data_IF_918488604896
#
_entry.id   IF_918488604896
#
_cell.length_a   1.000
_cell.length_b   1.000
_cell.length_c   1.000
_cell.angle_alpha   90.00
_cell.angle_beta   90.00
_cell.angle_gamma   90.00
#
_symmetry.space_group_name_H-M   'P 1'
#
loop_
_entity.id
_entity.type
_entity.pdbx_description
1 polymer ?
#
# COMPACT_ATOMS: atom_id res chain seq x y z
N UNK A 1 -18.62 72.45 20.45
CA UNK A 1 -17.96 74.03 21.07
C UNK A 1 -16.31 73.36 20.89
N UNK A 2 -15.84 74.05 19.78
CA UNK A 2 -14.58 73.92 20.12
C UNK A 2 -14.60 74.94 18.18
N UNK A 3 -13.58 76.10 18.21
CA UNK A 3 -13.92 77.39 17.13
C UNK A 3 -12.62 76.70 15.93
N UNK A 4 -13.01 77.17 15.15
CA UNK A 4 -12.37 78.32 14.02
C UNK A 4 -11.11 77.48 12.79
N UNK A 5 -11.41 77.78 11.68
CA UNK A 5 -10.21 77.95 10.77
C UNK A 5 -10.69 77.10 9.29
N UNK A 6 -10.29 77.57 8.10
CA UNK A 6 -10.82 78.75 7.56
C UNK A 6 -11.18 78.41 5.65
N UNK A 7 -11.83 79.37 5.66
CA UNK A 7 -12.30 79.25 4.07
C UNK A 7 -11.44 78.93 2.69
N UNK A 8 -12.05 77.57 1.76
CA UNK A 8 -12.31 78.31 0.48
C UNK A 8 -12.73 77.35 0.24
N UNK A 9 -13.90 77.59 -1.08
CA UNK A 9 -13.85 77.30 -2.26
C UNK A 9 -14.72 76.21 -2.74
N UNK A 10 -16.01 76.38 -3.30
CA UNK A 10 -16.77 76.16 -5.00
C UNK A 10 -17.68 74.86 -4.36
N UNK A 11 -18.87 75.37 -5.01
CA UNK A 11 -19.66 74.16 -4.96
C UNK A 11 -19.87 73.55 -5.75
N UNK A 12 -20.27 72.01 -4.90
CA UNK A 12 -21.06 71.02 -6.27
C UNK A 12 -22.51 70.87 -5.35
N UNK A 13 -23.69 71.26 -5.53
CA UNK A 13 -24.66 70.66 -5.68
C UNK A 13 -25.05 68.98 -6.28
N UNK A 14 -26.11 68.17 -5.82
CA UNK A 14 -26.53 67.45 -6.85
C UNK A 14 -26.36 66.02 -6.53
N UNK A 15 -27.29 65.00 -5.33
CA UNK A 15 -27.15 63.84 -5.14
C UNK A 15 -27.78 63.00 -5.74
N UNK A 16 -27.60 61.46 -6.25
CA UNK A 16 -28.24 60.62 -6.42
C UNK A 16 -28.19 59.97 -7.83
N UNK A 17 -27.10 58.82 -7.85
CA UNK A 17 -27.91 57.85 -8.54
C UNK A 17 -27.10 56.58 -9.49
N UNK A 18 -26.52 55.68 -9.49
CA UNK A 18 -26.86 54.43 -10.47
C UNK A 18 -25.27 53.82 -10.22
N UNK A 19 -24.72 52.82 -10.25
CA UNK A 19 -24.08 51.62 -10.56
C UNK A 19 -23.98 51.59 -11.74
N UNK A 20 -23.44 52.05 -12.93
CA UNK A 20 -23.33 51.96 -14.32
C UNK A 20 -21.82 51.82 -15.35
N UNK A 21 -21.94 50.33 -15.47
CA UNK A 21 -20.33 50.30 -16.50
C UNK A 21 -19.93 51.29 -17.10
N UNK A 22 -19.00 51.06 -17.42
CA UNK A 22 -18.31 52.07 -18.47
C UNK A 22 -16.72 51.94 -18.73
N UNK A 23 -15.55 51.70 -18.92
CA UNK A 23 -14.34 51.98 -19.28
C UNK A 23 -14.25 51.58 -20.53
N UNK A 24 -14.10 51.69 -21.80
CA UNK A 24 -13.67 51.17 -23.25
C UNK A 24 -13.49 52.50 -23.44
N UNK A 25 -12.07 52.22 -23.95
CA UNK A 25 -11.27 52.78 -24.78
C UNK A 25 -9.33 51.64 -25.06
N UNK A 26 -9.16 51.14 -25.96
CA UNK A 26 -9.73 50.90 -27.18
C UNK A 26 -8.32 50.29 -27.55
N UNK A 27 -8.91 49.13 -28.62
CA UNK A 27 -7.30 48.16 -29.32
C UNK A 27 -8.20 46.88 -29.67
N UNK A 28 -8.55 46.77 -31.04
CA UNK A 28 -9.62 46.29 -32.21
C UNK A 28 -8.33 45.94 -32.32
N UNK A 29 -7.64 44.64 -32.75
CA UNK A 29 -6.38 43.68 -33.76
C UNK A 29 -7.28 42.08 -33.29
N UNK A 30 -7.94 41.96 -34.50
CA UNK A 30 -7.98 40.70 -34.78
C UNK A 30 -7.39 39.41 -35.06
N UNK A 31 -7.90 38.38 -34.43
CA UNK A 31 -7.70 37.06 -35.04
C UNK A 31 -6.02 36.22 -35.14
N UNK A 32 -6.64 35.23 -34.55
CA UNK A 32 -5.81 34.38 -34.76
C UNK A 32 -4.79 33.83 -33.60
N UNK A 33 -5.62 32.46 -32.88
CA UNK A 33 -4.38 32.04 -31.86
C UNK A 33 -5.21 30.88 -31.01
N UNK A 34 -5.70 29.52 -31.26
CA UNK A 34 -6.38 28.60 -30.78
C UNK A 34 -6.77 28.93 -29.37
N UNK A 35 -7.71 28.49 -29.09
CA UNK A 35 -8.75 28.15 -27.83
C UNK A 35 -7.33 26.93 -27.14
N UNK A 36 -6.72 27.00 -25.90
CA UNK A 36 -6.05 26.59 -24.95
C UNK A 36 -6.48 25.19 -25.63
N UNK A 37 -5.76 24.49 -25.64
CA UNK A 37 -6.48 22.70 -25.79
C UNK A 37 -6.67 22.15 -24.52
N UNK A 38 -7.61 21.71 -24.28
CA UNK A 38 -7.95 20.88 -22.85
C UNK A 38 -6.73 20.23 -22.92
N UNK A 39 -6.12 20.35 -21.82
CA UNK A 39 -4.32 19.66 -21.79
C UNK A 39 -4.98 18.12 -21.95
N UNK A 40 -3.99 17.38 -23.21
CA UNK A 40 -4.66 16.58 -23.13
C UNK A 40 -4.56 15.42 -21.81
N UNK A 41 -5.29 14.55 -21.86
CA UNK A 41 -4.75 13.55 -20.30
C UNK A 41 -3.72 13.26 -20.39
N UNK A 42 -2.84 13.95 -19.49
CA UNK A 42 -1.24 13.28 -19.17
C UNK A 42 -1.42 11.71 -19.50
N UNK A 43 -1.42 11.05 -20.38
CA UNK A 43 -1.54 9.94 -20.78
C UNK A 43 -0.25 9.55 -19.36
N UNK A 44 -0.25 8.70 -18.11
CA UNK A 44 0.18 7.96 -17.06
C UNK A 44 1.18 7.24 -17.87
N UNK A 45 2.51 7.71 -18.21
CA UNK A 45 3.55 7.01 -18.11
C UNK A 45 3.74 6.38 -17.04
N UNK A 46 3.78 5.15 -17.36
CA UNK A 46 3.88 4.03 -16.39
C UNK A 46 5.24 4.07 -15.48
N UNK A 47 4.78 4.57 -14.22
CA UNK A 47 6.38 5.22 -13.70
C UNK A 47 7.32 4.05 -13.69
N UNK A 48 8.74 4.14 -14.54
CA UNK A 48 9.31 3.25 -14.68
C UNK A 48 9.91 2.92 -13.32
N UNK A 49 9.95 1.80 -12.26
CA UNK A 49 10.55 1.35 -10.81
C UNK A 49 11.88 1.76 -11.55
N UNK A 50 12.79 2.48 -10.33
CA UNK A 50 14.19 3.09 -9.78
C UNK A 50 14.19 2.26 -8.75
N UNK A 51 14.85 0.92 -8.57
CA UNK A 51 15.25 0.36 -7.18
C UNK A 51 16.36 0.95 -6.39
N UNK A 52 16.37 1.14 -5.05
CA UNK A 52 16.85 2.14 -4.01
C UNK A 52 17.88 1.23 -3.40
N UNK A 53 17.32 -0.36 -3.24
CA UNK A 53 17.82 -1.10 -2.62
C UNK A 53 18.53 -2.08 -3.40
N UNK A 54 19.53 -2.86 -2.73
CA UNK A 54 20.58 -4.10 -3.32
C UNK A 54 19.64 -4.95 -3.33
N UNK A 55 18.75 -5.79 -3.20
CA UNK A 55 17.32 -6.30 -2.87
C UNK A 55 16.55 -6.23 -4.40
N UNK A 56 16.34 -4.63 -4.56
CA UNK A 56 15.54 -4.21 -5.27
C UNK A 56 16.13 -4.13 -7.04
N UNK A 57 17.51 -3.74 -6.35
CA UNK A 57 18.51 -4.17 -8.41
C UNK A 57 18.30 -5.73 -8.68
N UNK A 58 18.63 -6.96 -7.37
CA UNK A 58 18.47 -8.06 -8.16
C UNK A 58 17.06 -8.73 -8.52
N UNK A 59 16.03 -8.28 -8.05
CA UNK A 59 15.16 -8.05 -8.74
C UNK A 59 14.34 -7.88 -9.59
N UNK A 60 14.62 -6.76 -9.60
CA UNK A 60 14.57 -6.18 -11.26
C UNK A 60 15.53 -6.53 -12.39
N UNK A 61 16.45 -7.26 -12.10
CA UNK A 61 17.75 -7.80 -13.37
C UNK A 61 17.51 -9.35 -13.52
N UNK A 62 16.24 -9.66 -12.83
CA UNK A 62 15.95 -11.05 -12.75
C UNK A 62 17.20 -12.37 -12.20
N UNK A 63 17.38 -11.68 -11.19
CA UNK A 63 18.43 -12.27 -10.54
C UNK A 63 17.59 -13.38 -9.80
N UNK A 64 16.72 -12.50 -9.05
CA UNK A 64 15.76 -13.26 -7.96
C UNK A 64 14.59 -13.33 -8.81
N UNK A 65 13.96 -14.44 -8.76
CA UNK A 65 12.68 -14.66 -9.26
C UNK A 65 11.49 -15.33 -8.12
N UNK A 66 11.88 -15.59 -7.65
CA UNK A 66 10.75 -16.19 -7.08
C UNK A 66 11.24 -15.52 -5.26
N UNK A 67 9.91 -15.17 -4.97
CA UNK A 67 9.83 -14.96 -3.99
C UNK A 67 10.05 -15.42 -2.38
N UNK A 68 10.53 -16.68 -2.68
CA UNK A 68 10.75 -17.54 -1.57
C UNK A 68 12.49 -17.47 -1.24
N UNK A 69 13.11 -17.41 -2.47
CA UNK A 69 14.58 -16.89 -2.27
C UNK A 69 14.59 -15.38 -0.94
N UNK A 70 13.81 -14.74 -1.22
CA UNK A 70 13.70 -13.64 -0.16
C UNK A 70 13.49 -14.11 1.26
N UNK A 71 12.42 -14.89 1.29
CA UNK A 71 11.94 -15.56 2.37
C UNK A 71 12.81 -16.25 3.45
N UNK A 72 13.62 -17.74 2.69
CA UNK A 72 14.81 -18.16 2.99
C UNK A 72 15.96 -17.44 3.57
N UNK A 73 16.38 -16.72 2.93
CA UNK A 73 17.20 -15.56 3.52
C UNK A 73 17.10 -14.58 4.56
N UNK A 74 15.52 -14.73 4.62
CA UNK A 74 14.63 -13.87 5.14
C UNK A 74 15.58 -11.67 5.26
N UNK A 75 15.54 -11.90 3.81
CA UNK A 75 15.72 -11.07 3.71
C UNK A 75 14.74 -9.33 3.88
N UNK A 76 15.30 -8.12 4.64
CA UNK A 76 14.31 -7.44 4.69
C UNK A 76 13.83 -6.57 3.06
N UNK A 77 12.17 -6.78 2.92
CA UNK A 77 11.43 -5.84 2.35
C UNK A 77 11.44 -4.40 2.68
N UNK A 78 11.61 -3.72 1.69
CA UNK A 78 11.72 -1.89 1.51
C UNK A 78 10.95 -1.33 0.48
N UNK A 79 10.95 -2.03 -0.28
CA UNK A 79 10.29 -1.45 -1.79
C UNK A 79 8.97 -2.40 -1.93
N UNK A 80 7.59 -2.05 -2.09
CA UNK A 80 6.64 -2.16 -2.52
C UNK A 80 6.35 -3.43 -3.80
N UNK A 81 7.61 -2.51 -4.72
CA UNK A 81 7.69 -3.03 -6.18
C UNK A 81 8.31 -3.87 -6.52
N UNK A 82 9.20 -4.73 -5.29
CA UNK A 82 9.97 -5.74 -4.80
C UNK A 82 8.85 -7.38 -4.97
N UNK A 83 7.70 -6.63 -4.17
CA UNK A 83 6.62 -7.95 -4.64
C UNK A 83 5.88 -7.90 -5.23
N UNK A 84 5.25 -6.49 -6.14
CA UNK A 84 4.25 -6.36 -7.18
C UNK A 84 5.34 -7.01 -8.72
N UNK A 85 6.55 -7.15 -8.69
CA UNK A 85 7.17 -7.79 -10.01
C UNK A 85 7.36 -9.38 -9.46
N UNK A 86 7.54 -10.03 -8.02
CA UNK A 86 7.50 -11.47 -7.97
C UNK A 86 6.39 -12.22 -7.38
N UNK A 87 5.09 -11.35 -7.01
CA UNK A 87 4.37 -12.02 -7.04
C UNK A 87 3.21 -11.03 -7.79
N UNK A 88 2.47 -11.60 -9.27
CA UNK A 88 1.83 -10.72 -10.02
C UNK A 88 0.47 -11.23 -9.28
N UNK A 89 -0.78 -10.12 -9.58
CA UNK A 89 -2.03 -11.07 -9.37
C UNK A 89 -2.43 -10.74 -7.96
N UNK A 90 -1.57 -9.99 -6.72
CA UNK A 90 -1.84 -9.86 -5.55
C UNK A 90 -3.31 -9.08 -5.93
N UNK A 91 -4.34 -9.04 -4.91
CA UNK A 91 -5.08 -8.39 -4.78
C UNK A 91 -5.63 -7.72 -3.39
N UNK A 92 -6.10 -6.59 -3.35
CA UNK A 92 -6.15 -5.88 -1.75
C UNK A 92 -7.77 -5.65 -1.97
N UNK A 93 -7.99 -5.67 -0.16
CA UNK A 93 -9.16 -5.97 0.29
C UNK A 93 -8.67 -4.98 1.27
N UNK A 94 -9.92 -3.70 1.78
CA UNK A 94 -10.17 -3.04 2.71
C UNK A 94 -10.77 -3.57 4.04
N UNK A 95 -10.77 -3.76 4.54
CA UNK A 95 -11.41 -4.47 5.74
C UNK A 95 -12.23 -3.73 7.00
N UNK A 96 -11.67 -2.70 7.13
CA UNK A 96 -12.25 -1.50 8.22
C UNK A 96 -11.83 0.04 8.21
N UNK A 97 -12.23 1.22 7.75
CA UNK A 97 -11.80 1.92 8.61
C UNK A 97 -12.52 2.75 9.87
N UNK A 98 -11.60 3.27 10.32
CA UNK A 98 -12.13 3.51 11.93
C UNK A 98 -11.81 4.68 11.92
N UNK A 99 -12.42 5.81 12.40
CA UNK A 99 -12.32 7.21 12.53
C UNK A 99 -11.21 7.45 14.11
N UNK A 100 -10.23 8.24 14.34
CA UNK A 100 -9.82 8.44 15.44
C UNK A 100 -9.22 9.60 15.74
N UNK A 101 -9.41 10.02 17.21
CA UNK A 101 -9.44 11.46 17.56
C UNK A 101 -8.43 11.15 18.93
N UNK A 102 -7.79 13.12 18.45
CA UNK A 102 -6.95 13.34 19.35
C UNK A 102 -7.16 14.62 19.76
N UNK A 103 -7.74 14.55 21.33
CA UNK A 103 -7.63 16.33 21.64
C UNK A 103 -6.37 16.97 21.97
N UNK A 104 -6.75 18.58 21.49
CA UNK A 104 -5.25 19.17 21.08
C UNK A 104 -5.58 20.80 21.87
N UNK A 105 -4.73 21.32 21.95
CA UNK A 105 -5.28 23.19 22.32
C UNK A 105 -5.89 23.53 21.41
N UNK A 106 -6.26 23.03 20.32
CA UNK A 106 -6.75 24.29 19.46
C UNK A 106 -8.60 23.09 19.23
N UNK A 107 -8.86 22.05 19.97
CA UNK A 107 -9.75 21.28 19.69
C UNK A 107 -9.52 20.07 19.26
N UNK A 108 -10.22 19.41 18.34
CA UNK A 108 -10.52 18.16 17.95
C UNK A 108 -9.77 17.73 16.73
N UNK A 109 -8.61 17.03 16.68
CA UNK A 109 -7.76 16.65 15.56
C UNK A 109 -8.25 15.10 15.06
N UNK A 110 -9.23 14.62 14.21
CA UNK A 110 -9.55 13.50 13.98
C UNK A 110 -8.80 12.95 12.59
N UNK A 111 -8.39 11.89 12.26
CA UNK A 111 -7.65 10.79 11.96
C UNK A 111 -8.63 9.53 10.99
N UNK A 112 -8.01 8.85 10.10
CA UNK A 112 -8.89 7.56 9.50
C UNK A 112 -7.97 6.68 9.38
N UNK A 113 -8.51 5.42 10.53
CA UNK A 113 -7.45 4.54 10.26
C UNK A 113 -7.62 3.46 9.60
N UNK A 114 -6.89 3.05 8.64
CA UNK A 114 -7.37 1.86 7.72
C UNK A 114 -6.68 0.62 7.61
N UNK A 115 -7.65 -0.77 7.95
CA UNK A 115 -6.72 -1.82 7.99
C UNK A 115 -7.39 -2.11 6.33
N UNK A 116 -6.12 -2.85 5.60
CA UNK A 116 -6.14 -3.54 4.36
C UNK A 116 -5.24 -4.68 4.22
N UNK A 117 -6.07 -5.82 3.78
CA UNK A 117 -5.31 -7.18 3.39
C UNK A 117 -5.20 -7.09 1.95
N UNK A 118 -3.97 -7.77 1.79
CA UNK A 118 -3.37 -8.01 0.56
C UNK A 118 -2.83 -9.74 0.09
N UNK A 119 -3.53 -10.03 -0.26
CA UNK A 119 -2.84 -11.11 -1.09
C UNK A 119 -3.27 -11.55 -2.27
N UNK A 120 -2.52 -13.47 -2.89
CA UNK A 120 -3.11 -13.94 -3.78
C UNK A 120 -3.77 -15.02 -3.87
N UNK A 121 -3.95 -15.46 -2.83
CA UNK A 121 -5.05 -16.46 -2.42
C UNK A 121 -4.67 -17.84 -2.63
N UNK A 122 -3.15 -17.97 -2.60
CA UNK A 122 -1.92 -19.24 -2.86
C UNK A 122 -0.74 -19.06 -2.18
N UNK A 123 -1.32 -19.08 -0.75
CA UNK A 123 -0.07 -18.75 0.46
C UNK A 123 0.38 -17.56 0.41
N UNK A 124 0.25 -16.55 0.00
CA UNK A 124 0.95 -15.11 0.48
C UNK A 124 -0.31 -14.58 1.04
N UNK A 125 -0.01 -13.26 1.92
CA UNK A 125 -0.78 -12.54 2.96
C UNK A 125 -0.42 -11.87 3.81
N UNK A 126 -0.35 -10.15 3.17
CA UNK A 126 0.29 -9.50 4.01
C UNK A 126 -0.98 -8.52 4.42
N UNK A 127 -0.74 -7.27 5.86
CA UNK A 127 -1.46 -6.77 6.16
C UNK A 127 -0.79 -5.20 6.99
N UNK A 128 -1.83 -4.67 6.22
CA UNK A 128 -1.06 -3.52 6.52
C UNK A 128 -2.33 -2.76 7.29
N UNK A 129 -1.47 -1.47 8.23
CA UNK A 129 -2.63 -0.70 8.95
C UNK A 129 -2.22 0.46 8.81
N UNK A 130 -2.31 1.46 8.62
CA UNK A 130 -2.14 3.31 8.36
C UNK A 130 -3.24 4.12 9.18
N UNK A 131 -2.93 4.92 9.65
CA UNK A 131 -3.78 6.21 9.93
C UNK A 131 -3.12 7.22 8.89
N UNK A 132 -4.04 8.22 8.15
CA UNK A 132 -3.37 9.57 7.93
C UNK A 132 -4.93 10.47 8.01
N UNK A 133 -4.62 11.41 7.59
CA UNK A 133 -5.62 13.09 7.40
C UNK A 133 -6.98 12.61 6.59
N UNK A 134 -6.83 11.74 5.31
CA UNK A 134 -7.41 11.32 4.64
C UNK A 134 -7.85 9.68 4.02
N UNK A 135 -8.65 9.37 3.92
CA UNK A 135 -9.46 8.00 3.78
C UNK A 135 -8.43 7.61 2.73
N UNK A 136 -8.38 7.93 1.73
CA UNK A 136 -7.50 7.65 0.69
C UNK A 136 -6.07 6.89 0.72
N UNK A 137 -5.76 8.18 1.42
CA UNK A 137 -4.22 8.36 1.53
C UNK A 137 -3.64 7.35 2.63
N UNK A 138 -4.59 6.88 3.85
CA UNK A 138 -4.70 5.60 4.61
C UNK A 138 -4.75 4.83 3.83
N UNK A 139 -5.79 4.62 2.83
CA UNK A 139 -5.84 3.38 1.93
C UNK A 139 -4.52 3.14 1.56
N UNK A 140 -4.27 3.75 0.66
CA UNK A 140 -2.94 3.59 -0.55
C UNK A 140 -2.17 3.14 0.38
N UNK A 141 -1.44 4.13 1.60
CA UNK A 141 -0.26 3.68 2.25
C UNK A 141 -0.20 2.71 3.13
N UNK A 142 -1.66 1.96 3.31
CA UNK A 142 -2.16 0.65 3.91
C UNK A 142 -1.57 -0.23 2.87
N UNK A 143 -2.14 -0.45 1.65
CA UNK A 143 -1.62 -1.55 0.68
C UNK A 143 -0.29 -1.73 0.66
N UNK A 144 0.08 -0.30 0.74
CA UNK A 144 2.25 -0.25 0.43
C UNK A 144 1.95 -0.94 1.43
N UNK A 145 1.73 -1.06 2.78
CA UNK A 145 2.66 -1.56 3.99
C UNK A 145 1.97 -2.79 4.06
N UNK A 146 1.12 -3.55 3.47
CA UNK A 146 0.49 -4.95 3.37
C UNK A 146 1.65 -5.24 2.27
N UNK A 147 1.77 -4.80 1.02
CA UNK A 147 2.93 -5.59 0.59
C UNK A 147 4.59 -5.77 0.98
N UNK A 148 4.83 -5.07 1.90
CA UNK A 148 5.62 -4.63 2.19
C UNK A 148 5.83 -5.84 3.57
N UNK A 149 4.96 -6.58 4.27
CA UNK A 149 4.70 -7.20 5.47
C UNK A 149 3.54 -8.73 4.77
N UNK A 150 3.98 -8.92 3.45
CA UNK A 150 3.65 -10.19 2.96
C UNK A 150 4.51 -11.72 3.71
N UNK A 151 3.58 -11.99 4.12
CA UNK A 151 4.41 -13.37 4.75
C UNK A 151 4.10 -14.77 3.94
N UNK A 152 4.73 -16.20 4.10
CA UNK A 152 4.29 -17.04 3.27
C UNK A 152 3.15 -18.09 4.00
N UNK A 153 1.89 -18.37 3.79
CA UNK A 153 1.48 -19.36 5.12
C UNK A 153 1.41 -20.50 4.22
N UNK A 154 2.23 -21.21 4.93
CA UNK A 154 1.75 -22.92 4.69
C UNK A 154 0.42 -23.84 4.79
N UNK A 155 0.37 -23.52 3.47
CA UNK A 155 -0.89 -25.38 3.34
C UNK A 155 -0.58 -26.31 3.57
N UNK A 156 -1.44 -27.58 4.29
CA UNK A 156 -1.42 -28.97 3.88
C UNK A 156 -2.26 -29.82 4.35
N UNK A 157 -2.66 -30.67 4.86
CA UNK A 157 -3.52 -31.85 4.57
C UNK A 157 -4.35 -31.92 5.26
N UNK A 158 -5.27 -32.49 6.25
CA UNK A 158 -6.28 -33.34 7.10
C UNK A 158 -5.93 -34.56 7.16
N UNK A 159 -5.07 -35.24 7.54
CA UNK A 159 -4.94 -36.75 7.82
C UNK A 159 -3.88 -37.18 6.86
N UNK A 160 -4.59 -37.77 5.73
CA UNK A 160 -3.94 -38.35 4.22
C UNK A 160 -3.61 -37.03 3.17
N UNK A 161 -2.37 -37.02 2.47
CA UNK A 161 -1.95 -36.40 1.39
C UNK A 161 -2.10 -36.41 0.14
N UNK A 162 -3.67 -36.54 -0.39
CA UNK A 162 -4.24 -36.79 -1.30
C UNK A 162 -4.28 -35.31 -2.12
N UNK A 163 -3.96 -35.16 -2.95
CA UNK A 163 -4.41 -33.78 -4.03
C UNK A 163 -3.62 -32.81 -3.55
N UNK A 164 -3.96 -31.60 -3.77
CA UNK A 164 -3.80 -30.07 -3.65
C UNK A 164 -3.66 -29.86 -2.20
N UNK A 165 -2.74 -29.25 -1.16
CA UNK A 165 -3.53 -28.54 -0.05
C UNK A 165 -4.39 -27.68 0.68
N UNK A 166 -4.95 -28.23 1.12
CA UNK A 166 -6.43 -27.07 1.48
C UNK A 166 -6.50 -26.52 2.49
N UNK A 167 -5.65 -27.49 3.45
CA UNK A 167 -5.77 -27.05 5.39
C UNK A 167 -4.91 -26.62 5.73
N UNK A 168 -4.31 -26.17 7.01
CA UNK A 168 -3.36 -26.06 7.69
C UNK A 168 -2.92 -27.28 8.21
N UNK A 169 -1.37 -27.57 8.34
CA UNK A 169 -0.47 -28.80 8.47
C UNK A 169 -0.93 -29.18 10.23
N UNK A 170 -1.17 -28.48 10.70
CA UNK A 170 -1.46 -28.48 11.84
C UNK A 170 -2.00 -27.28 12.84
N UNK A 171 -2.42 -28.10 14.14
CA UNK A 171 -2.98 -26.78 15.05
C UNK A 171 -2.42 -25.39 15.15
N UNK A 172 -2.64 -24.41 14.76
CA UNK A 172 -1.49 -23.22 15.03
C UNK A 172 -2.35 -21.82 15.85
N UNK A 173 -1.77 -21.58 17.01
CA UNK A 173 -2.40 -20.77 17.79
C UNK A 173 -1.49 -19.43 17.21
N UNK A 174 -2.53 -18.41 17.22
CA UNK A 174 -2.11 -16.91 17.44
C UNK A 174 -2.52 -16.11 18.99
N UNK A 175 -1.62 -15.32 19.14
CA UNK A 175 -2.17 -13.93 20.33
C UNK A 175 -1.46 -12.74 19.60
N UNK A 176 -2.61 -11.77 19.62
CA UNK A 176 -2.37 -10.66 19.55
C UNK A 176 -2.92 -10.09 20.94
N UNK A 177 -2.36 -9.06 21.66
CA UNK A 177 -3.10 -8.43 22.81
C UNK A 177 -3.96 -9.29 23.86
N UNK A 178 -4.84 -9.41 24.09
CA UNK A 178 -5.69 -10.29 24.66
C UNK A 178 -6.43 -11.22 23.83
N UNK A 179 -6.05 -11.27 22.52
CA UNK A 179 -6.77 -12.25 21.51
C UNK A 179 -6.15 -13.60 21.27
N UNK A 180 -6.94 -14.00 21.48
CA UNK A 180 -6.08 -15.37 21.07
C UNK A 180 -6.87 -16.64 19.80
N UNK A 181 -6.30 -17.09 18.65
CA UNK A 181 -7.39 -17.51 17.78
C UNK A 181 -6.44 -18.84 17.52
N UNK A 182 -6.94 -19.87 17.41
CA UNK A 182 -6.45 -20.85 17.20
C UNK A 182 -7.28 -21.36 15.57
N UNK A 183 -6.15 -22.34 14.37
CA UNK A 183 -6.80 -22.72 13.78
C UNK A 183 -6.66 -23.90 14.06
N UNK A 184 -7.88 -24.96 13.52
CA UNK A 184 -7.71 -26.45 13.65
C UNK A 184 -8.21 -27.04 11.76
N UNK A 185 -6.81 -27.85 11.47
CA UNK A 185 -7.09 -28.76 10.36
C UNK A 185 -8.23 -29.24 10.38
N UNK A 186 -9.06 -28.84 9.43
CA UNK A 186 -10.89 -29.27 8.60
C UNK A 186 -10.42 -30.84 7.40
N UNK A 187 -11.83 -31.42 7.61
CA UNK A 187 -11.97 -32.31 6.45
C UNK A 187 -12.44 -31.44 5.13
N UNK A 188 -12.26 -31.91 3.87
CA UNK A 188 -12.36 -31.48 2.88
C UNK A 188 -13.89 -30.58 2.35
N UNK A 189 -13.82 -29.75 2.42
CA UNK A 189 -15.62 -29.36 1.64
C UNK A 189 -16.21 -28.77 3.18
N UNK A 190 -15.32 -28.66 3.98
CA UNK A 190 -15.72 -27.59 5.44
C UNK A 190 -15.76 -26.09 5.41
N UNK A 191 -15.49 -26.03 4.79
CA UNK A 191 -15.09 -24.71 3.72
C UNK A 191 -13.91 -23.70 5.37
N UNK A 192 -14.12 -22.58 5.48
CA UNK A 192 -13.77 -21.64 6.18
C UNK A 192 -15.03 -21.03 7.25
N UNK A 193 -14.49 -22.08 8.48
CA UNK A 193 -15.71 -21.62 9.74
C UNK A 193 -14.84 -20.61 10.58
N UNK A 194 -15.49 -19.45 9.98
CA UNK A 194 -14.37 -18.11 10.65
C UNK A 194 -15.85 -17.19 11.10
N UNK A 195 -15.27 -16.12 11.29
CA UNK A 195 -16.24 -14.73 11.29
C UNK A 195 -15.69 -14.21 10.31
N UNK A 196 -16.89 -13.22 9.77
CA UNK A 196 -16.36 -12.45 8.37
C UNK A 196 -14.88 -11.92 8.07
N UNK A 197 -14.39 -10.96 9.22
CA UNK A 197 -13.06 -10.51 8.65
C UNK A 197 -12.17 -11.25 8.54
N UNK A 198 -12.03 -12.22 9.85
CA UNK A 198 -10.89 -13.69 9.44
C UNK A 198 -11.66 -14.23 8.36
N UNK A 199 -12.22 -14.71 7.79
CA UNK A 199 -12.40 -15.65 6.90
C UNK A 199 -12.03 -14.87 5.78
N UNK A 200 -12.23 -13.77 5.19
CA UNK A 200 -11.53 -12.99 4.41
C UNK A 200 -9.67 -13.03 4.49
N UNK A 201 -9.21 -13.01 5.23
CA UNK A 201 -7.70 -12.96 5.80
C UNK A 201 -7.10 -14.78 4.75
N UNK A 202 -8.06 -15.57 5.53
CA UNK A 202 -7.71 -16.79 5.65
C UNK A 202 -8.29 -17.11 3.88
N UNK A 203 -9.05 -16.15 3.02
CA UNK A 203 -9.22 -16.70 1.62
C UNK A 203 -8.18 -15.82 0.76
N UNK A 204 -7.34 -14.80 1.03
CA UNK A 204 -6.28 -14.55 1.12
C UNK A 204 -5.20 -14.86 1.06
N UNK A 205 -4.96 -16.15 1.95
CA UNK A 205 -3.95 -17.16 2.31
C UNK A 205 -4.38 -18.27 1.59
N UNK A 206 -5.28 -18.45 0.84
CA UNK A 206 -5.54 -19.20 -0.18
C UNK A 206 -5.94 -20.44 0.66
N UNK A 207 -6.05 -20.69 1.92
CA UNK A 207 -6.69 -21.62 3.08
C UNK A 207 -8.00 -21.78 2.49
N UNK A 208 -8.73 -23.17 2.19
CA UNK A 208 -10.07 -23.73 1.75
C UNK A 208 -11.09 -24.15 3.16
N UNK A 209 -10.25 -25.11 3.76
CA UNK A 209 -10.88 -25.73 5.17
C UNK A 209 -10.47 -25.23 6.14
N UNK A 210 -10.72 -24.36 7.76
CA UNK A 210 -10.06 -24.92 8.40
C UNK A 210 -11.17 -24.47 9.44
N UNK A 211 -11.42 -24.71 10.70
CA UNK A 211 -11.88 -25.04 11.73
C UNK A 211 -11.36 -23.58 12.54
N UNK A 212 -11.77 -22.29 13.24
CA UNK A 212 -11.73 -21.16 13.79
C UNK A 212 -11.71 -21.63 15.06
N UNK A 213 -11.28 -20.72 16.18
CA UNK A 213 -11.43 -20.82 17.21
C UNK A 213 -10.74 -19.71 18.59
N UNK A 214 -11.98 -18.67 18.62
CA UNK A 214 -11.09 -17.13 18.75
C UNK A 214 -11.83 -17.14 20.66
N UNK A 215 -10.38 -17.24 21.14
CA UNK A 215 -11.26 -16.55 22.77
C UNK A 215 -10.38 -15.24 23.05
N UNK A 216 -11.18 -14.59 23.96
CA UNK A 216 -10.87 -13.00 24.25
C UNK A 216 -11.74 -11.80 23.68
N UNK A 217 -10.98 -10.58 23.74
CA UNK A 217 -12.03 -9.55 23.53
C UNK A 217 -11.77 -9.36 21.91
N UNK A 218 -12.65 -9.93 21.29
CA UNK A 218 -12.96 -10.48 20.05
C UNK A 218 -13.75 -9.42 18.83
N UNK A 219 -14.20 -8.28 19.83
CA UNK A 219 -14.88 -6.87 19.32
C UNK A 219 -13.65 -5.85 18.58
N UNK A 220 -12.55 -5.99 19.03
CA UNK A 220 -11.21 -5.02 18.34
C UNK A 220 -10.64 -5.59 17.38
N UNK A 221 -10.69 -5.53 16.21
CA UNK A 221 -10.82 -5.81 14.90
C UNK A 221 -8.86 -6.25 14.29
N UNK A 222 -8.14 -4.95 15.20
CA UNK A 222 -7.21 -4.67 14.94
C UNK A 222 -6.15 -5.91 15.10
N UNK A 223 -6.54 -6.60 16.04
CA UNK A 223 -5.61 -7.60 17.05
C UNK A 223 -5.64 -8.84 16.43
N UNK A 224 -5.60 -9.46 15.13
CA UNK A 224 -6.26 -10.66 14.87
C UNK A 224 -5.39 -11.55 14.29
N UNK A 225 -3.98 -11.41 13.81
CA UNK A 225 -3.18 -11.95 12.86
C UNK A 225 -1.59 -11.61 13.11
N UNK A 226 -1.05 -12.31 13.82
CA UNK A 226 0.21 -12.94 14.01
C UNK A 226 0.90 -14.31 14.32
N UNK A 227 0.99 -15.06 13.69
CA UNK A 227 1.17 -16.89 13.44
C UNK A 227 2.42 -17.07 12.59
N UNK A 228 3.69 -17.50 12.60
CA UNK A 228 4.22 -18.41 11.68
C UNK A 228 5.70 -19.13 13.15
N UNK A 229 5.72 -20.25 13.39
CA UNK A 229 6.59 -21.29 14.33
C UNK A 229 5.63 -22.47 14.04
N UNK A 230 5.49 -23.61 13.59
CA UNK A 230 5.42 -24.23 13.59
C UNK A 230 6.06 -25.64 12.35
N UNK A 231 7.48 -26.21 13.58
CA UNK A 231 8.10 -27.41 12.56
C UNK A 231 7.38 -28.76 13.02
N UNK A 232 7.04 -29.19 11.64
CA UNK A 232 6.23 -30.59 10.81
C UNK A 232 7.40 -31.52 10.78
N UNK A 233 6.76 -33.36 11.26
CA UNK A 233 7.98 -33.71 11.33
C UNK A 233 8.86 -33.65 9.98
N UNK A 234 8.00 -33.47 8.88
CA UNK A 234 8.44 -33.86 7.03
C UNK A 234 9.24 -32.62 7.05
N UNK A 235 9.73 -32.03 8.07
CA UNK A 235 11.16 -31.02 8.07
C UNK A 235 11.85 -30.59 8.92
N UNK A 236 12.03 -32.22 9.69
CA UNK A 236 13.18 -32.57 10.28
C UNK A 236 14.51 -32.85 9.13
N UNK A 237 14.45 -33.20 8.14
CA UNK A 237 14.94 -33.09 7.12
C UNK A 237 16.43 -32.35 6.70
N UNK A 238 17.39 -32.02 7.49
CA UNK A 238 18.58 -30.84 7.22
C UNK A 238 18.92 -30.53 5.86
N UNK A 239 18.42 -29.61 6.08
CA UNK A 239 19.03 -28.76 4.37
C UNK A 239 20.17 -28.00 4.43
N UNK A 240 20.87 -28.51 3.34
CA UNK A 240 22.32 -27.34 3.21
C UNK A 240 21.43 -26.07 2.64
N UNK A 241 21.77 -24.94 3.23
CA UNK A 241 21.93 -23.42 3.38
C UNK A 241 22.59 -23.20 2.34
N UNK A 242 21.96 -22.72 1.05
CA UNK A 242 22.43 -21.77 -0.02
C UNK A 242 23.09 -20.59 0.84
N UNK A 243 24.43 -20.41 -0.51
CA UNK A 243 24.37 -18.81 -0.01
C UNK A 243 23.52 -17.92 -0.70
N UNK A 244 23.60 -16.56 0.56
CA UNK A 244 22.88 -15.89 0.25
C UNK A 244 22.83 -15.08 -0.95
N UNK A 245 22.08 -14.48 -1.70
CA UNK A 245 21.74 -13.61 -3.13
C UNK A 245 22.70 -12.49 -3.05
N UNK A 246 22.82 -12.03 -1.85
CA UNK A 246 23.80 -11.19 -1.69
C UNK A 246 25.66 -11.35 -1.98
N UNK A 247 25.46 -12.23 -1.78
CA UNK A 247 27.14 -12.87 -1.72
C UNK A 247 27.31 -13.69 -2.71
N UNK A 248 26.22 -13.97 -3.42
CA UNK A 248 26.32 -14.46 -5.16
C UNK A 248 26.93 -13.44 -5.80
N UNK A 249 26.07 -12.66 -5.67
CA UNK A 249 25.99 -11.21 -7.08
C UNK A 249 26.55 -10.12 -6.45
N UNK A 250 27.46 -10.39 -5.25
CA UNK A 250 28.60 -8.79 -4.78
C UNK A 250 29.13 -7.94 -5.81
N UNK A 251 29.51 -8.90 -7.30
CA UNK A 251 30.33 -7.96 -8.13
C UNK A 251 28.98 -7.16 -8.68
N UNK A 252 27.93 -7.73 -8.54
CA UNK A 252 26.85 -6.70 -9.62
C UNK A 252 26.25 -5.69 -8.39
N UNK A 253 26.20 -6.00 -7.05
CA UNK A 253 26.21 -4.73 -6.17
C UNK A 253 27.17 -4.09 -5.89
N UNK A 254 28.21 -4.30 -6.05
CA UNK A 254 29.41 -3.05 -5.68
C UNK A 254 29.48 -2.25 -7.49
N UNK A 255 28.93 -2.71 -8.46
CA UNK A 255 28.72 -1.52 -9.33
C UNK A 255 28.28 -0.21 -8.84
N UNK A 256 28.73 0.91 -8.94
CA UNK A 256 27.52 2.22 -8.53
C UNK A 256 26.53 1.91 -9.19
N UNK A 257 25.42 2.76 -8.38
CA UNK A 257 24.19 3.12 -9.00
C UNK A 257 24.22 3.94 -9.70
N UNK A 258 24.19 3.71 -11.32
CA UNK A 258 24.56 4.63 -12.41
C UNK A 258 23.77 5.90 -11.95
N UNK A 259 24.52 7.43 -11.21
CA UNK A 259 24.04 8.49 -11.06
C UNK A 259 22.51 8.55 -11.82
N UNK A 260 22.07 9.60 -11.17
CA UNK A 260 20.68 10.21 -11.76
C UNK A 260 21.00 11.27 -12.65
N UNK A 261 21.35 10.31 -14.08
CA UNK A 261 21.51 11.23 -15.69
C UNK A 261 20.27 10.83 -16.19
N UNK A 262 19.29 11.79 -16.16
CA UNK A 262 18.57 12.30 -17.28
C UNK A 262 19.23 11.97 -18.37
N UNK A 263 19.25 10.64 -19.25
CA UNK A 263 18.94 9.99 -20.66
C UNK A 263 18.94 11.70 -21.62
N UNK A 264 19.58 12.72 -21.46
CA UNK A 264 19.22 14.05 -22.42
C UNK A 264 18.86 13.09 -23.82
N UNK A 265 17.70 13.14 -24.54
CA UNK A 265 17.42 12.63 -25.60
C UNK A 265 18.62 13.02 -26.70
N UNK A 266 18.89 12.13 -27.30
CA UNK A 266 20.18 12.21 -28.08
C UNK A 266 19.27 12.73 -29.32
N UNK A 267 19.96 13.94 -29.59
CA UNK A 267 19.55 14.01 -30.84
C UNK A 267 20.42 13.68 -32.38
N UNK A 268 19.47 13.31 -33.06
CA UNK A 268 19.74 12.01 -34.28
C UNK A 268 20.38 13.12 -35.17
N UNK A 269 21.99 13.40 -35.20
CA UNK A 269 22.73 14.41 -36.01
C UNK A 269 22.73 12.95 -37.01
N UNK A 270 22.22 13.72 -38.43
CA UNK A 270 22.12 12.88 -39.53
C UNK A 270 23.21 13.71 -40.37
N UNK A 271 24.34 12.61 -40.86
CA UNK A 271 25.34 13.00 -41.94
C UNK A 271 24.82 12.90 -43.28
#
# INVERSE_FOLDING_TARGET
MAERGGERGGERGGERGGFGRGFGRGGRGDRGGRRGGRRGGRQQEEEKWVPVTKLGRLVKENRINKIEEIYLHSLPVKEHQIVETLVPGLKDEVMKITPVQKQTRAGQRTRFKAFVVVGDGDGHVGLGVKCAKEVATAIRGAIILAKLSVVPVRRGYWGNKIGQPHTVPCKVTGKCGSVTVRMVPAPRGSGIVAARVPKKVLQFAGIEDVFTSSRGSTKTLGNFVKTYGFLTPEFWAETKYAKTPFQEFTDLLAKPTKGLLIEAPTETVEA
#
